data_IF_062143901747
#
_entry.id   IF_062143901747
#
_cell.length_a   1.000
_cell.length_b   1.000
_cell.length_c   1.000
_cell.angle_alpha   90.00
_cell.angle_beta   90.00
_cell.angle_gamma   90.00
#
_symmetry.space_group_name_H-M   'P 1'
#
loop_
_entity.id
_entity.type
_entity.pdbx_description
1 polymer ?
#
# COMPACT_ATOMS: atom_id res chain seq x y z
N UNK A 1 13.06 24.68 18.55
CA UNK A 1 12.38 23.48 19.00
C UNK A 1 10.85 24.22 19.40
N UNK A 2 10.10 23.17 18.46
CA UNK A 2 8.88 23.45 18.63
C UNK A 2 7.64 22.05 19.49
N UNK A 3 7.74 22.84 20.81
CA UNK A 3 7.08 21.92 21.99
C UNK A 3 5.90 21.40 21.81
N UNK A 4 6.24 20.08 20.64
CA UNK A 4 5.39 19.28 20.96
C UNK A 4 4.73 18.39 21.87
N UNK A 5 4.04 19.35 22.87
CA UNK A 5 3.66 18.42 23.65
C UNK A 5 2.86 16.92 23.44
N UNK A 6 3.83 15.97 24.03
CA UNK A 6 3.30 14.06 23.69
C UNK A 6 1.48 14.36 24.40
N UNK A 7 1.19 15.11 25.17
CA UNK A 7 -0.59 14.54 25.72
C UNK A 7 -1.60 15.82 24.97
N UNK A 8 -1.25 16.49 24.38
CA UNK A 8 -2.02 17.32 23.61
C UNK A 8 -3.25 16.46 23.00
N UNK A 9 -3.90 16.60 23.23
CA UNK A 9 -4.95 15.46 22.98
C UNK A 9 -5.33 16.26 21.53
N UNK A 10 -5.75 17.86 21.03
CA UNK A 10 -6.05 17.96 19.61
C UNK A 10 -4.73 17.47 18.80
N UNK A 11 -3.65 18.02 19.25
CA UNK A 11 -2.46 17.43 18.37
C UNK A 11 -2.60 15.82 18.23
N UNK A 12 -2.71 15.14 18.94
CA UNK A 12 -2.82 13.93 18.79
C UNK A 12 -3.85 13.08 17.90
N UNK A 13 -5.25 14.36 17.72
CA UNK A 13 -6.27 14.23 17.05
C UNK A 13 -6.00 14.01 16.04
N UNK A 14 -5.16 15.91 15.65
CA UNK A 14 -5.17 15.99 14.08
C UNK A 14 -3.92 15.18 13.66
N UNK A 15 -3.02 14.64 14.42
CA UNK A 15 -2.17 13.65 13.65
C UNK A 15 -3.19 12.31 13.30
N UNK A 16 -3.73 12.35 14.04
CA UNK A 16 -4.95 10.65 13.56
C UNK A 16 -5.76 10.99 12.17
N UNK A 17 -6.23 11.95 12.25
CA UNK A 17 -6.68 12.44 11.24
C UNK A 17 -6.12 12.42 9.89
N UNK A 18 -4.69 13.47 10.48
CA UNK A 18 -3.45 13.08 8.47
C UNK A 18 -3.28 11.99 8.33
N UNK A 19 -2.90 10.70 9.57
CA UNK A 19 -2.45 9.34 9.40
C UNK A 19 -4.08 8.32 8.65
N UNK A 20 -5.19 8.85 8.70
CA UNK A 20 -6.14 8.82 8.02
C UNK A 20 -6.37 9.12 6.46
N UNK A 21 -5.99 10.24 6.23
CA UNK A 21 -5.73 11.03 4.81
C UNK A 21 -4.45 10.12 4.32
N UNK A 22 -3.32 9.51 4.78
CA UNK A 22 -2.45 8.97 4.25
C UNK A 22 -2.66 7.48 4.04
N UNK A 23 -3.95 7.19 4.74
CA UNK A 23 -4.13 5.63 4.41
C UNK A 23 -3.54 4.62 5.52
N UNK A 24 -2.78 5.41 6.44
CA UNK A 24 -1.46 4.60 7.76
C UNK A 24 -2.70 4.73 8.92
N UNK A 25 -3.91 3.74 8.82
CA UNK A 25 -4.68 3.35 9.20
C UNK A 25 -4.33 2.79 10.92
N UNK A 26 -3.35 1.96 11.17
CA UNK A 26 -2.93 1.53 12.06
C UNK A 26 -2.11 3.02 13.34
N UNK A 27 -1.35 3.45 12.34
CA UNK A 27 -0.99 4.63 13.08
C UNK A 27 -1.95 5.83 13.54
N UNK A 28 -2.55 5.65 12.89
CA UNK A 28 -4.19 6.75 13.24
C UNK A 28 -4.70 6.03 14.12
N UNK A 29 -5.20 4.90 14.48
CA UNK A 29 -5.54 4.18 15.67
C UNK A 29 -4.52 4.52 16.78
N UNK A 30 -3.84 4.31 16.75
CA UNK A 30 -2.60 4.59 17.45
C UNK A 30 -3.05 5.99 18.25
N UNK A 31 -3.05 6.97 17.01
CA UNK A 31 -3.30 8.49 17.85
C UNK A 31 -4.27 8.61 18.68
N UNK A 32 -5.45 7.69 17.80
CA UNK A 32 -7.02 8.13 18.62
C UNK A 32 -6.80 7.74 20.26
N UNK A 33 -6.58 6.14 19.87
CA UNK A 33 -6.49 5.06 21.20
C UNK A 33 -5.73 6.78 22.06
N UNK A 34 -4.56 7.03 22.36
CA UNK A 34 -3.71 7.81 22.83
C UNK A 34 -4.78 9.05 23.20
N UNK A 35 -5.25 9.82 22.45
CA UNK A 35 -5.82 11.03 22.83
C UNK A 35 -7.22 10.83 23.75
N UNK A 36 -7.79 9.47 23.61
CA UNK A 36 -8.84 8.68 24.28
C UNK A 36 -8.36 8.34 25.64
N UNK A 37 -7.18 7.99 25.72
CA UNK A 37 -6.97 7.69 26.98
C UNK A 37 -6.55 8.69 28.07
N UNK A 38 -6.18 9.73 26.86
CA UNK A 38 -6.29 11.18 28.21
C UNK A 38 -7.22 11.92 28.19
N UNK A 39 -8.30 11.75 27.08
CA UNK A 39 -9.71 12.41 26.94
C UNK A 39 -11.23 11.61 26.97
N UNK A 40 -11.14 10.23 28.09
CA UNK A 40 -12.52 9.17 27.77
C UNK A 40 -13.50 9.46 27.10
N UNK A 41 -14.16 10.79 27.60
CA UNK A 41 -15.16 11.06 27.92
C UNK A 41 -15.77 12.17 26.18
N UNK A 42 -14.10 12.47 25.48
CA UNK A 42 -15.00 13.29 24.11
C UNK A 42 -14.92 12.70 23.08
N UNK A 43 -16.26 13.22 22.60
CA UNK A 43 -17.21 12.66 21.73
C UNK A 43 -16.73 12.67 19.91
N UNK A 44 -15.36 14.00 20.17
CA UNK A 44 -15.12 13.68 18.69
C UNK A 44 -13.65 12.70 18.62
N UNK A 45 -13.64 11.98 19.46
CA UNK A 45 -12.16 10.83 19.40
C UNK A 45 -13.17 9.98 19.04
N UNK A 46 -14.30 9.35 20.19
CA UNK A 46 -14.77 8.24 19.38
C UNK A 46 -15.88 8.54 18.36
N UNK A 47 -16.07 9.28 17.71
CA UNK A 47 -16.54 9.82 16.36
C UNK A 47 -15.43 9.40 15.43
N UNK A 48 -14.36 10.00 16.13
CA UNK A 48 -12.88 9.63 14.62
C UNK A 48 -12.50 8.42 15.14
N UNK A 49 -12.67 7.69 16.02
CA UNK A 49 -12.19 6.17 16.08
C UNK A 49 -13.63 5.20 15.13
N UNK A 50 -14.56 5.38 14.81
CA UNK A 50 -15.76 4.72 14.27
C UNK A 50 -16.00 5.61 12.73
N UNK A 51 -15.45 6.50 12.44
CA UNK A 51 -14.73 6.93 11.08
C UNK A 51 -13.69 6.34 10.44
N UNK A 52 -12.90 6.00 11.54
CA UNK A 52 -11.63 5.54 11.21
C UNK A 52 -12.05 3.60 10.84
N UNK A 53 -12.87 3.17 11.67
CA UNK A 53 -13.17 1.56 11.65
C UNK A 53 -13.69 2.05 10.61
N UNK A 54 -14.87 2.44 9.67
CA UNK A 54 -15.88 2.81 8.60
C UNK A 54 -14.93 2.53 7.38
N UNK A 55 -13.67 3.70 7.46
CA UNK A 55 -12.73 3.55 6.11
C UNK A 55 -11.37 2.55 6.34
N UNK A 56 -10.73 1.80 7.05
CA UNK A 56 -10.55 0.86 7.42
C UNK A 56 -11.45 -0.65 6.41
N UNK A 57 -12.76 -0.80 6.46
CA UNK A 57 -13.31 -1.51 6.26
C UNK A 57 -13.55 -1.28 4.67
N UNK A 58 -13.65 -0.12 4.10
CA UNK A 58 -13.66 0.53 2.88
C UNK A 58 -12.49 0.35 1.91
N UNK A 59 -11.60 0.81 2.75
CA UNK A 59 -10.23 0.37 2.00
C UNK A 59 -9.88 -0.58 1.80
N UNK A 60 -9.90 -1.85 3.19
CA UNK A 60 -9.90 -2.96 2.37
C UNK A 60 -10.53 -3.71 1.33
N UNK A 61 -11.86 -3.31 1.49
CA UNK A 61 -12.62 -3.90 0.68
C UNK A 61 -12.43 -3.55 -0.43
N UNK A 62 -11.81 -2.46 -1.19
CA UNK A 62 -11.69 -2.23 -2.39
C UNK A 62 -10.39 -2.57 -3.09
N UNK A 63 -9.58 -2.57 -1.99
CA UNK A 63 -7.81 -3.09 -2.21
C UNK A 63 -8.44 -4.97 -1.98
N UNK A 64 -8.78 -5.60 -1.53
CA UNK A 64 -9.27 -6.86 -2.03
C UNK A 64 -9.49 -7.04 -3.15
N UNK A 65 -10.55 -6.33 -3.88
CA UNK A 65 -11.08 -6.20 -4.74
C UNK A 65 -10.42 -6.06 -6.29
N UNK A 66 -9.12 -4.66 -5.88
CA UNK A 66 -8.19 -4.73 -6.81
C UNK A 66 -7.39 -5.70 -7.27
N UNK A 67 -6.53 -5.88 -5.70
CA UNK A 67 -5.66 -6.62 -5.81
C UNK A 67 -6.17 -8.17 -6.34
N UNK A 68 -7.34 -8.69 -5.91
CA UNK A 68 -8.00 -9.83 -7.20
C UNK A 68 -7.77 -9.70 -8.47
N UNK A 69 -8.71 -8.44 -9.20
CA UNK A 69 -8.35 -8.17 -10.27
C UNK A 69 -7.28 -8.13 -10.89
N UNK A 70 -6.32 -7.86 -10.31
CA UNK A 70 -5.04 -7.29 -10.76
C UNK A 70 -4.35 -8.71 -11.21
N UNK A 71 -4.51 -9.77 -10.04
CA UNK A 71 -3.87 -10.95 -10.21
C UNK A 71 -4.73 -11.50 -11.38
N UNK A 72 -6.13 -11.70 -11.09
CA UNK A 72 -6.71 -12.77 -11.89
C UNK A 72 -6.36 -12.26 -13.70
N UNK A 73 -5.91 -10.73 -13.76
CA UNK A 73 -5.97 -10.11 -15.16
C UNK A 73 -4.49 -10.77 -15.66
N UNK A 74 -3.86 -11.54 -14.62
CA UNK A 74 -2.70 -12.14 -15.61
C UNK A 74 -2.56 -13.66 -15.78
N UNK A 75 -4.20 -13.87 -15.61
CA UNK A 75 -4.62 -15.50 -15.94
C UNK A 75 -5.86 -15.09 -17.21
N UNK A 76 -5.62 -14.75 -17.82
CA UNK A 76 -6.02 -14.71 -19.61
C UNK A 76 -5.12 -14.80 -20.55
N UNK A 77 -4.61 -16.36 -20.12
CA UNK A 77 -4.10 -16.99 -21.44
C UNK A 77 -5.08 -18.34 -20.82
N UNK A 78 -5.39 -19.00 -22.03
CA UNK A 78 -6.33 -19.49 -21.78
C UNK A 78 -6.48 -20.89 -20.94
N UNK A 79 -7.83 -21.25 -20.82
CA UNK A 79 -7.98 -22.82 -20.15
C UNK A 79 -8.97 -22.63 -18.80
N UNK A 80 -9.58 -23.78 -18.75
CA UNK A 80 -10.53 -24.30 -17.86
C UNK A 80 -10.17 -24.50 -16.36
N UNK A 81 -10.51 -24.54 -15.18
CA UNK A 81 -11.02 -25.36 -13.84
C UNK A 81 -10.00 -25.68 -13.31
N UNK A 82 -9.88 -26.04 -12.06
CA UNK A 82 -10.82 -26.30 -10.94
C UNK A 82 -10.25 -25.95 -9.54
N UNK A 83 -11.00 -25.68 -8.51
CA UNK A 83 -10.55 -25.83 -6.89
C UNK A 83 -9.71 -26.94 -6.68
N UNK A 84 -8.73 -26.43 -5.30
CA UNK A 84 -9.05 -27.04 -4.10
C UNK A 84 -8.02 -26.66 -2.84
N UNK A 85 -8.15 -25.58 -2.38
CA UNK A 85 -7.85 -25.44 -0.56
C UNK A 85 -6.38 -26.01 -0.12
N UNK A 86 -5.93 -25.39 0.21
CA UNK A 86 -5.17 -25.17 1.85
C UNK A 86 -4.57 -24.11 1.97
N UNK A 87 -4.06 -23.15 2.99
CA UNK A 87 -4.22 -23.46 4.61
C UNK A 87 -4.61 -22.50 5.10
N UNK A 88 -5.74 -22.60 6.23
CA UNK A 88 -6.31 -21.41 7.47
C UNK A 88 -4.91 -20.91 7.91
N UNK A 89 -4.40 -20.09 7.94
CA UNK A 89 -3.02 -19.15 9.36
C UNK A 89 -3.70 -18.09 9.61
N UNK A 90 -4.06 -17.88 10.73
CA UNK A 90 -4.01 -15.96 11.29
C UNK A 90 -2.65 -15.58 11.12
N UNK A 91 -1.79 -15.20 9.98
CA UNK A 91 -1.02 -14.46 9.74
C UNK A 91 -0.60 -13.24 9.00
N UNK A 92 -0.22 -12.19 9.61
CA UNK A 92 -0.50 -10.79 8.15
C UNK A 92 -0.60 -10.37 7.01
N UNK A 93 -1.92 -10.24 7.25
CA UNK A 93 -2.48 -9.64 5.89
C UNK A 93 -1.82 -8.36 5.26
N UNK A 94 -0.62 -7.87 5.92
CA UNK A 94 0.31 -6.95 5.21
C UNK A 94 1.48 -8.13 4.44
N UNK A 95 1.68 -9.31 5.24
CA UNK A 95 3.06 -9.62 4.18
C UNK A 95 2.59 -10.64 3.28
N UNK A 96 1.25 -11.14 3.18
CA UNK A 96 0.63 -11.70 1.83
C UNK A 96 0.84 -10.84 0.85
N UNK A 97 0.29 -9.65 1.22
CA UNK A 97 0.47 -8.36 0.16
C UNK A 97 1.69 -8.02 -0.49
N UNK A 98 2.81 -8.07 0.55
CA UNK A 98 4.21 -7.76 0.08
C UNK A 98 4.52 -9.05 -1.24
N UNK A 99 4.72 -10.06 -0.75
CA UNK A 99 4.29 -11.30 -1.47
C UNK A 99 3.96 -11.05 -2.52
N UNK A 100 2.42 -11.00 -2.64
CA UNK A 100 1.76 -11.01 -3.94
C UNK A 100 2.77 -9.93 -4.95
N UNK A 101 3.35 -8.51 -4.22
CA UNK A 101 3.36 -7.14 -5.20
C UNK A 101 4.82 -7.84 -5.61
N UNK A 102 5.75 -8.47 -4.59
CA UNK A 102 6.92 -9.22 -5.10
C UNK A 102 6.70 -9.96 -6.36
N UNK A 103 5.93 -11.06 -6.51
CA UNK A 103 5.69 -11.89 -6.95
C UNK A 103 5.20 -11.14 -8.67
N UNK A 104 4.66 -10.62 -8.70
CA UNK A 104 4.13 -9.85 -9.45
C UNK A 104 5.42 -9.11 -10.54
N UNK A 105 5.91 -8.32 -9.55
CA UNK A 105 7.03 -7.81 -10.01
C UNK A 105 8.50 -8.31 -10.49
N UNK A 106 9.08 -9.38 -10.10
CA UNK A 106 9.99 -11.40 -10.44
C UNK A 106 9.11 -11.27 -11.83
N UNK A 107 7.75 -11.88 -12.39
CA UNK A 107 7.24 -12.48 -13.18
C UNK A 107 7.42 -11.35 -14.42
N UNK A 108 6.80 -9.82 -13.69
CA UNK A 108 7.02 -8.84 -14.61
C UNK A 108 8.73 -8.56 -15.27
N UNK A 109 9.79 -9.10 -14.67
CA UNK A 109 11.19 -9.01 -14.94
C UNK A 109 10.99 -10.00 -16.24
N UNK A 110 10.40 -11.19 -15.68
CA UNK A 110 10.92 -12.84 -16.51
C UNK A 110 10.07 -12.62 -18.12
N UNK A 111 8.85 -11.58 -18.19
CA UNK A 111 7.97 -11.14 -19.36
C UNK A 111 8.43 -10.58 -20.14
N UNK A 112 8.99 -11.08 -21.01
CA UNK A 112 10.27 -10.10 -21.94
C UNK A 112 9.12 -9.47 -23.37
N UNK A 113 7.27 -9.56 -23.10
CA UNK A 113 6.88 -8.89 -23.99
C UNK A 113 6.42 -7.83 -23.52
N UNK A 114 6.07 -7.58 -21.94
CA UNK A 114 6.10 -6.18 -21.65
C UNK A 114 6.82 -5.29 -21.08
N UNK A 115 6.84 -3.97 -21.51
CA UNK A 115 7.62 -3.04 -21.10
C UNK A 115 7.44 -1.79 -19.84
N UNK A 116 6.44 -2.13 -19.13
CA UNK A 116 5.68 -0.84 -18.24
C UNK A 116 4.75 -1.98 -17.47
N UNK A 117 4.40 -1.72 -16.35
CA UNK A 117 3.31 -2.04 -15.01
C UNK A 117 3.09 -1.08 -14.21
N UNK A 118 1.65 -1.29 -14.60
CA UNK A 118 1.59 0.12 -14.04
C UNK A 118 0.38 -0.45 -12.44
N UNK A 119 0.46 0.31 -11.03
CA UNK A 119 -0.11 -0.19 -10.00
C UNK A 119 -1.00 1.22 -9.65
N UNK A 120 -2.11 0.88 -9.00
CA UNK A 120 -3.45 1.44 -9.01
C UNK A 120 -2.80 2.74 -7.63
N UNK A 121 -3.38 3.71 -7.51
CA UNK A 121 -3.32 4.53 -7.00
C UNK A 121 -4.15 4.56 -5.67
N UNK A 122 -4.78 3.54 -5.23
CA UNK A 122 -4.91 2.88 -4.06
C UNK A 122 -3.75 2.42 -3.35
N UNK A 123 -2.63 2.14 -3.62
CA UNK A 123 -1.77 1.61 -2.62
C UNK A 123 -1.39 2.64 -1.67
N UNK A 124 -1.12 1.97 -0.32
CA UNK A 124 -0.58 2.97 0.94
C UNK A 124 0.70 3.21 0.72
N UNK A 125 1.81 3.97 1.58
CA UNK A 125 2.83 4.19 1.41
C UNK A 125 3.76 3.19 1.45
N UNK A 126 3.44 2.24 2.78
CA UNK A 126 4.22 1.17 2.70
C UNK A 126 4.44 0.15 1.39
N UNK A 127 3.45 0.12 0.86
CA UNK A 127 3.21 -1.15 -0.68
C UNK A 127 4.01 -0.57 -1.42
N UNK A 128 4.05 0.57 -2.02
CA UNK A 128 4.59 1.87 -2.77
C UNK A 128 5.82 1.92 -2.58
N UNK A 129 6.81 2.10 -1.27
CA UNK A 129 8.02 1.79 -0.59
C UNK A 129 8.36 0.28 -0.95
N UNK A 130 7.31 -0.55 -0.65
CA UNK A 130 7.73 -2.11 -0.80
C UNK A 130 7.92 -2.22 -2.56
N UNK A 131 7.34 -1.65 -3.28
CA UNK A 131 7.42 -1.62 -5.14
C UNK A 131 8.54 -0.81 -5.20
N UNK A 132 8.79 -0.10 -4.97
CA UNK A 132 9.77 0.84 -5.25
C UNK A 132 11.29 0.17 -5.17
N UNK A 133 11.34 -0.62 -3.89
CA UNK A 133 12.29 -0.94 -3.07
C UNK A 133 12.58 -2.67 -3.53
N UNK A 134 11.64 -3.13 -3.91
CA UNK A 134 11.84 -4.04 -4.51
C UNK A 134 12.35 -4.33 -6.21
N UNK A 135 12.14 -3.14 -6.58
CA UNK A 135 11.72 -2.80 -8.26
C UNK A 135 13.50 -2.63 -8.31
N UNK A 136 13.85 -1.85 -7.82
CA UNK A 136 15.14 -1.20 -7.38
C UNK A 136 16.33 -2.52 -7.67
N UNK A 137 15.70 -3.02 -6.49
CA UNK A 137 16.46 -4.31 -6.20
C UNK A 137 16.76 -5.38 -6.98
N UNK A 138 15.48 -5.27 -8.11
CA UNK A 138 16.21 -6.19 -9.32
C UNK A 138 16.30 -5.00 -10.72
N UNK A 139 16.74 -4.68 -10.55
CA UNK A 139 17.34 -3.59 -11.45
C UNK A 139 16.17 -2.49 -12.48
N UNK A 140 14.71 -2.58 -12.21
CA UNK A 140 13.71 -2.30 -12.50
C UNK A 140 13.47 -0.81 -12.28
N UNK A 141 13.33 -0.08 -13.13
CA UNK A 141 12.58 1.82 -12.82
C UNK A 141 11.47 2.12 -12.38
N UNK A 142 11.44 3.08 -11.49
CA UNK A 142 10.01 3.14 -11.16
C UNK A 142 9.69 4.55 -11.21
N UNK A 143 8.72 4.40 -11.53
CA UNK A 143 8.06 5.98 -11.91
C UNK A 143 6.51 6.25 -10.91
N UNK A 144 7.01 7.22 -10.08
CA UNK A 144 5.79 7.93 -9.75
C UNK A 144 6.03 9.29 -8.07
N UNK A 145 5.47 9.93 -8.43
CA UNK A 145 5.88 10.93 -7.32
C UNK A 145 5.20 10.40 -5.82
N UNK A 146 6.32 11.01 -4.96
CA UNK A 146 6.24 10.83 -3.16
C UNK A 146 5.05 11.63 -3.06
N UNK A 147 4.03 11.31 -2.25
CA UNK A 147 3.01 12.29 -1.40
C UNK A 147 1.55 12.30 -2.45
N UNK A 148 1.50 11.92 -3.87
CA UNK A 148 0.55 11.85 -4.67
C UNK A 148 -0.48 10.97 -4.99
N UNK A 149 -1.55 10.87 -5.35
CA UNK A 149 -2.27 10.29 -5.74
C UNK A 149 -2.11 9.81 -6.99
N UNK A 150 -1.15 9.56 -7.56
CA UNK A 150 -0.50 9.51 -9.04
C UNK A 150 -0.34 7.43 -9.16
N UNK A 151 -1.10 6.79 -9.83
CA UNK A 151 -0.78 5.39 -10.21
C UNK A 151 0.88 5.20 -10.22
N UNK A 152 1.57 4.44 -9.37
CA UNK A 152 2.59 3.92 -9.63
C UNK A 152 3.15 3.07 -10.74
N UNK A 153 4.44 3.94 -11.31
CA UNK A 153 4.87 2.61 -12.75
C UNK A 153 5.84 2.07 -12.45
N UNK A 154 6.22 0.50 -12.79
CA UNK A 154 7.54 -0.16 -12.97
C UNK A 154 7.97 -0.03 -14.71
N UNK A 155 9.12 0.18 -14.66
CA UNK A 155 9.69 -0.08 -16.36
C UNK A 155 11.03 -0.89 -16.42
N UNK A 156 11.10 -1.82 -17.59
CA UNK A 156 12.24 -2.25 -17.32
C UNK A 156 13.32 -1.29 -18.22
N UNK A 157 14.24 -1.25 -17.88
CA UNK A 157 15.15 -0.10 -18.59
C UNK A 157 15.72 -1.57 -19.67
N UNK A 158 15.07 -1.27 -21.03
CA UNK A 158 15.87 -1.75 -21.87
C UNK A 158 17.26 -1.56 -21.85
N UNK A 159 18.28 -2.09 -22.16
CA UNK A 159 19.35 -1.90 -22.02
C UNK A 159 19.65 -1.88 -23.21
N UNK A 160 19.79 -0.39 -24.15
CA UNK A 160 19.75 -0.14 -25.66
C UNK A 160 21.18 1.50 -25.21
N UNK A 161 22.07 0.96 -26.08
CA UNK A 161 22.90 2.37 -25.96
C UNK A 161 23.11 2.97 -25.34
N UNK A 162 23.70 4.36 -25.00
CA UNK A 162 25.47 4.47 -25.16
C UNK A 162 25.77 5.46 -24.26
N UNK A 163 27.07 4.54 -24.08
CA UNK A 163 27.95 5.12 -22.94
C UNK A 163 29.01 5.85 -24.26
N UNK A 164 28.51 7.48 -23.94
CA UNK A 164 29.69 8.20 -24.70
C UNK A 164 30.91 8.04 -24.37
N UNK A 165 32.14 7.13 -24.82
CA UNK A 165 33.36 7.26 -24.27
C UNK A 165 34.02 8.63 -24.81
N UNK A 166 34.35 9.24 -23.24
CA UNK A 166 35.17 10.41 -24.11
C UNK A 166 36.27 10.67 -22.87
#
# INVERSE_FOLDING_TARGET
>A
ALGIDPRNVKALYRMGKAYMKQGEFDSARDKFKKAQHYEPNNKAIKDALIELDRKVSQFNAIEKQTYSRMFSTAKKVDGAAKDEKSVLTSVNLAEEKKEVLVKRLRQFKEDSSSKEICFPATLTQQERACIKLTAQEMGLKVEGKEGTNKELKVIKESSGEDAPSC
#
